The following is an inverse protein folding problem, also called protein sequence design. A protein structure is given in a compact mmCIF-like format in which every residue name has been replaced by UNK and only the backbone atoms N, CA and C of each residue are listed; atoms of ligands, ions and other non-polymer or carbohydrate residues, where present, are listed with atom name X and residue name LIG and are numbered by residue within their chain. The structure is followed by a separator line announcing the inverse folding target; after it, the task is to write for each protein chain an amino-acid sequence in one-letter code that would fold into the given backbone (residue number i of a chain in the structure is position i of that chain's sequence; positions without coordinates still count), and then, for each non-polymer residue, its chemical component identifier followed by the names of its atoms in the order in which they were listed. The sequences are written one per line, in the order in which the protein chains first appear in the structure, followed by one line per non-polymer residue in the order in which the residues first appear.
data_IF_268543177548
#
_entry.id   IF_268543177548
#
_cell.length_a   1.000
_cell.length_b   1.000
_cell.length_c   1.000
_cell.angle_alpha   90.00
_cell.angle_beta   90.00
_cell.angle_gamma   90.00
#
_symmetry.space_group_name_H-M   'P 1'
#
loop_
_entity.id
_entity.type
_entity.pdbx_description
1 polymer ?
#
# COMPACT_ATOMS: atom_id res chain seq x y z
N UNK A 1 8.02 5.83 -20.25
CA UNK A 1 9.19 5.89 -19.25
C UNK A 1 8.81 7.30 -18.49
N UNK A 2 7.91 7.92 -18.88
CA UNK A 2 7.10 9.23 -18.28
C UNK A 2 6.74 8.83 -17.10
N UNK A 3 5.67 7.92 -17.59
CA UNK A 3 4.56 7.14 -16.54
C UNK A 3 5.07 5.98 -15.42
N UNK A 4 6.20 5.74 -16.06
CA UNK A 4 7.18 4.65 -15.05
C UNK A 4 7.89 5.29 -13.82
N UNK A 5 8.27 6.60 -14.03
CA UNK A 5 9.39 7.15 -13.52
C UNK A 5 8.31 7.46 -12.06
N UNK A 6 7.00 8.61 -12.77
CA UNK A 6 6.71 8.82 -11.92
C UNK A 6 5.92 7.63 -10.35
N UNK A 7 5.67 7.21 -11.32
CA UNK A 7 5.03 5.87 -10.54
C UNK A 7 6.03 5.19 -9.51
N UNK A 8 7.30 5.19 -10.10
CA UNK A 8 8.60 4.69 -8.95
C UNK A 8 8.61 6.12 -7.98
N UNK A 9 8.63 7.43 -8.54
CA UNK A 9 8.80 8.31 -7.37
C UNK A 9 7.85 8.44 -6.36
N UNK A 10 6.37 7.79 -6.86
CA UNK A 10 5.77 7.77 -5.98
C UNK A 10 5.46 6.64 -5.10
N UNK A 11 6.01 5.62 -5.65
CA UNK A 11 6.37 4.33 -4.31
C UNK A 11 7.31 4.77 -3.49
N UNK A 12 8.23 5.19 -4.03
CA UNK A 12 9.84 5.65 -2.80
C UNK A 12 8.87 6.62 -1.73
N UNK A 13 8.02 7.78 -2.30
CA UNK A 13 7.68 8.44 -0.69
C UNK A 13 6.62 7.71 0.03
N UNK A 14 5.80 6.51 -0.50
CA UNK A 14 5.23 5.77 0.69
C UNK A 14 6.13 5.27 1.58
N UNK A 15 7.83 5.01 1.31
CA UNK A 15 8.66 4.08 2.10
C UNK A 15 8.45 5.42 3.57
N UNK A 16 8.22 4.93 4.75
CA UNK A 16 7.91 5.77 6.12
C UNK A 16 9.50 5.61 6.72
N UNK A 17 10.98 5.08 6.46
CA UNK A 17 11.86 4.56 7.00
C UNK A 17 13.00 5.57 6.22
N UNK A 18 13.48 6.50 7.66
CA UNK A 18 14.41 7.41 7.75
C UNK A 18 15.20 6.83 6.19
N UNK A 19 16.42 5.63 7.00
CA UNK A 19 16.77 5.17 5.53
C UNK A 19 16.61 5.50 4.66
N UNK A 20 15.24 5.87 3.88
CA UNK A 20 14.80 5.76 2.17
C UNK A 20 14.56 7.08 1.77
N UNK A 21 15.10 8.50 2.90
CA UNK A 21 15.55 9.51 2.38
C UNK A 21 16.19 9.80 1.29
N UNK A 22 17.51 8.85 1.46
CA UNK A 22 18.78 9.31 0.28
C UNK A 22 17.99 8.71 -1.23
N UNK A 23 17.58 7.21 -0.89
CA UNK A 23 16.66 6.94 -2.27
C UNK A 23 15.23 7.67 -2.57
N UNK A 24 14.40 8.19 -2.12
CA UNK A 24 13.24 9.12 -2.14
C UNK A 24 13.76 10.44 -2.80
N UNK A 25 15.29 11.10 -2.90
CA UNK A 25 15.62 12.03 -3.25
C UNK A 25 16.15 11.94 -4.66
N UNK A 26 16.71 10.68 -4.80
CA UNK A 26 17.76 10.08 -6.17
C UNK A 26 16.44 9.70 -6.81
N UNK A 27 15.07 9.15 -6.39
CA UNK A 27 14.01 9.15 -7.58
C UNK A 27 13.63 10.27 -7.71
N UNK A 28 13.27 11.20 -7.01
CA UNK A 28 12.67 12.66 -7.34
C UNK A 28 14.10 13.30 -8.34
N UNK A 29 15.05 13.19 -8.43
CA UNK A 29 16.12 14.04 -9.04
C UNK A 29 15.95 13.25 -10.43
N UNK A 30 15.58 11.71 -11.09
CA UNK A 30 15.55 11.19 -12.12
C UNK A 30 13.99 11.53 -12.73
N UNK A 31 13.17 11.22 -11.97
CA UNK A 31 12.09 11.99 -12.15
C UNK A 31 11.82 13.41 -13.15
N UNK A 32 12.47 14.36 -12.07
CA UNK A 32 12.21 15.45 -12.82
C UNK A 32 13.28 16.00 -13.84
N UNK A 33 14.42 15.53 -14.47
CA UNK A 33 15.32 15.27 -15.02
C UNK A 33 14.42 14.72 -16.74
N UNK A 34 13.71 13.32 -16.30
CA UNK A 34 13.03 12.72 -17.07
C UNK A 34 11.50 13.65 -17.45
N UNK A 35 10.94 14.47 -16.90
CA UNK A 35 9.94 15.31 -17.22
C UNK A 35 10.52 16.52 -17.66
N UNK A 36 11.53 16.91 -17.16
CA UNK A 36 12.45 18.47 -18.35
C UNK A 36 12.34 17.63 -19.91
N UNK A 37 13.39 16.59 -20.07
CA UNK A 37 13.23 16.22 -21.16
C UNK A 37 12.11 15.52 -22.06
N UNK A 38 11.00 15.46 -21.41
CA UNK A 38 9.94 14.96 -21.95
C UNK A 38 8.97 16.76 -22.24
N UNK A 39 8.97 17.06 -21.47
CA UNK A 39 8.63 18.68 -22.13
C UNK A 39 9.17 19.00 -23.13
N UNK A 40 10.70 19.24 -23.07
CA UNK A 40 11.03 19.76 -23.87
C UNK A 40 10.98 19.21 -25.71
N UNK A 41 10.10 18.03 -25.58
CA UNK A 41 10.30 16.94 -26.49
C UNK A 41 8.89 17.04 -27.36
N UNK A 42 7.87 17.94 -26.68
CA UNK A 42 6.45 18.13 -27.14
C UNK A 42 5.46 17.31 -26.40
N UNK A 43 5.72 16.93 -24.61
CA UNK A 43 5.49 16.35 -23.87
C UNK A 43 4.47 17.41 -22.94
N UNK A 44 4.62 18.29 -23.11
CA UNK A 44 4.42 19.54 -22.31
C UNK A 44 2.91 19.43 -22.01
N UNK A 45 2.14 19.09 -22.57
CA UNK A 45 0.60 19.09 -22.28
C UNK A 45 -0.04 18.04 -20.68
N UNK A 46 1.38 17.00 -20.47
CA UNK A 46 0.90 15.56 -19.52
C UNK A 46 1.82 16.55 -18.52
N UNK A 47 2.73 17.49 -18.61
CA UNK A 47 3.51 17.94 -17.02
C UNK A 47 2.94 19.19 -16.93
N UNK A 48 3.31 19.61 -15.73
CA UNK A 48 2.84 20.74 -14.96
C UNK A 48 3.98 21.20 -14.04
N UNK A 49 4.22 22.56 -13.45
CA UNK A 49 5.14 22.75 -12.79
C UNK A 49 4.44 22.91 -11.51
N UNK A 50 5.03 22.00 -10.38
CA UNK A 50 4.28 22.26 -8.65
C UNK A 50 5.21 23.60 -7.99
N UNK A 51 4.16 24.38 -7.86
CA UNK A 51 4.88 25.83 -7.80
C UNK A 51 4.95 25.24 -5.82
N UNK A 52 4.63 24.54 -5.12
CA UNK A 52 4.52 24.18 -4.07
C UNK A 52 5.81 23.43 -3.60
N UNK A 53 6.03 22.26 -4.69
CA UNK A 53 7.74 21.96 -4.16
C UNK A 53 8.58 22.22 -5.47
N UNK A 54 8.46 23.43 -5.73
CA UNK A 54 9.21 23.87 -6.78
C UNK A 54 9.98 22.75 -7.70
N UNK A 55 8.99 21.63 -8.58
CA UNK A 55 9.50 20.96 -9.35
C UNK A 55 8.65 20.32 -10.49
N UNK A 56 8.46 19.97 -11.78
CA UNK A 56 7.77 19.30 -13.07
C UNK A 56 7.08 18.34 -11.79
N UNK A 57 6.12 18.09 -12.18
CA UNK A 57 4.94 16.44 -12.06
C UNK A 57 4.21 16.27 -13.19
N UNK A 58 3.45 15.27 -13.21
CA UNK A 58 2.84 14.39 -14.46
C UNK A 58 1.57 15.29 -14.11
N UNK A 59 0.42 15.67 -14.63
CA UNK A 59 -0.87 16.06 -14.20
C UNK A 59 -1.99 15.07 -13.97
N UNK A 60 -2.45 15.36 -12.78
CA UNK A 60 -3.66 14.50 -12.32
C UNK A 60 -4.98 13.59 -13.44
N UNK A 61 -5.04 14.28 -14.34
CA UNK A 61 -5.58 13.80 -16.04
C UNK A 61 -4.62 12.96 -16.40
N UNK A 62 -3.09 12.92 -16.46
CA UNK A 62 -2.49 11.85 -16.85
C UNK A 62 -1.89 10.73 -16.02
N UNK A 63 -1.89 10.82 -14.64
CA UNK A 63 -1.59 10.16 -13.94
C UNK A 63 -3.37 8.73 -13.66
N UNK A 64 -4.14 9.48 -13.26
CA UNK A 64 -5.78 9.12 -13.53
C UNK A 64 -5.39 7.83 -14.71
N UNK A 65 -5.31 8.17 -15.97
CA UNK A 65 -4.98 7.82 -16.87
C UNK A 65 -4.81 6.41 -16.82
N UNK A 66 -2.91 6.46 -16.17
CA UNK A 66 -2.27 5.72 -16.11
C UNK A 66 -2.48 4.19 -16.11
N UNK A 67 -1.94 3.07 -16.48
CA UNK A 67 -1.75 1.85 -16.52
C UNK A 67 -1.26 1.77 -15.26
N UNK A 68 -0.08 2.13 -15.08
CA UNK A 68 0.79 1.67 -13.74
C UNK A 68 -0.08 2.14 -12.41
N UNK A 69 -0.79 2.92 -12.42
CA UNK A 69 -1.65 3.75 -11.28
C UNK A 69 -2.85 2.72 -10.89
N UNK A 70 -3.60 2.37 -12.17
CA UNK A 70 -4.20 0.63 -11.99
C UNK A 70 -3.94 -0.07 -11.36
N UNK A 71 -2.57 -0.55 -12.15
CA UNK A 71 -1.85 -1.71 -11.26
C UNK A 71 -1.92 -1.45 -10.15
N UNK A 72 -1.30 -0.21 -9.48
CA UNK A 72 -1.29 -0.29 -8.39
C UNK A 72 -2.42 -0.13 -7.06
N UNK A 73 -2.96 0.49 -7.98
CA UNK A 73 -4.24 0.74 -6.76
C UNK A 73 -4.93 -0.74 -6.88
N UNK A 74 -4.92 -1.75 -8.51
CA UNK A 74 -5.28 -3.13 -7.84
C UNK A 74 -4.16 -3.91 -6.86
N UNK A 75 -3.29 -3.57 -6.60
CA UNK A 75 -2.43 -4.50 -5.49
C UNK A 75 -2.67 -3.80 -4.44
N UNK A 76 -2.48 -2.07 -4.34
CA UNK A 76 -2.72 -1.87 -3.02
C UNK A 76 -4.05 -2.40 -1.88
N UNK A 77 -5.53 -2.15 -3.06
CA UNK A 77 -6.29 -3.18 -2.39
C UNK A 77 -6.13 -4.85 -2.60
N UNK A 78 -5.61 -5.15 -2.94
CA UNK A 78 -5.43 -7.07 -2.95
C UNK A 78 -4.62 -7.22 -1.74
N UNK A 79 -3.56 -6.07 -1.54
CA UNK A 79 -2.54 -6.57 -0.61
C UNK A 79 -3.33 -5.90 1.25
N UNK A 80 -4.14 -4.52 0.94
CA UNK A 80 -4.71 -4.86 1.69
C UNK A 80 -5.79 -6.00 2.43
N UNK A 81 -6.71 -6.48 1.87
CA UNK A 81 -8.06 -7.64 2.47
C UNK A 81 -7.01 -8.63 2.53
N UNK A 82 -5.55 -8.98 1.94
CA UNK A 82 -4.22 -9.84 2.19
C UNK A 82 -4.10 -9.66 3.65
N UNK A 83 -3.48 -8.59 4.30
CA UNK A 83 -3.40 -7.93 4.85
C UNK A 83 -4.09 -8.11 6.06
N UNK A 84 -5.24 -7.96 6.04
CA UNK A 84 -6.39 -7.57 6.72
C UNK A 84 -6.89 -9.16 7.52
N UNK A 85 -6.47 -10.06 6.36
CA UNK A 85 -7.31 -11.52 6.72
C UNK A 85 -6.28 -12.15 7.82
N UNK A 86 -5.08 -12.11 7.31
CA UNK A 86 -4.03 -12.56 8.08
C UNK A 86 -3.74 -12.00 9.33
N UNK A 87 -4.15 -10.45 10.04
CA UNK A 87 -4.05 -9.84 10.94
C UNK A 87 -5.53 -10.26 11.99
N UNK A 88 -6.70 -10.33 11.59
CA UNK A 88 -7.31 -10.73 11.99
C UNK A 88 -7.81 -12.09 12.36
N UNK A 89 -6.91 -13.77 11.37
CA UNK A 89 -6.87 -14.95 11.79
C UNK A 89 -6.08 -14.88 12.51
N UNK A 90 -4.57 -14.25 13.11
CA UNK A 90 -3.82 -14.62 13.89
C UNK A 90 -4.21 -13.96 15.14
N UNK A 91 -4.93 -12.86 15.32
CA UNK A 91 -6.19 -12.22 16.98
C UNK A 91 -6.65 -13.06 17.25
N UNK A 92 -7.39 -13.92 16.04
CA UNK A 92 -8.48 -14.97 16.58
C UNK A 92 -7.86 -16.05 17.03
N UNK A 93 -6.11 -16.78 16.41
CA UNK A 93 -5.62 -17.63 16.88
C UNK A 93 -5.30 -17.41 18.21
N UNK A 94 -4.67 -16.64 18.43
CA UNK A 94 -4.35 -16.12 20.46
C UNK A 94 -5.63 -15.79 20.88
N UNK A 95 -6.50 -15.23 20.22
CA UNK A 95 -8.00 -15.72 21.78
C UNK A 95 -8.46 -16.50 21.60
N UNK A 96 -8.36 -17.86 20.65
CA UNK A 96 -8.32 -19.04 20.62
C UNK A 96 -7.95 -19.78 21.84
N UNK A 97 -6.62 -19.59 21.69
CA UNK A 97 -5.47 -20.91 22.67
C UNK A 97 -4.66 -19.94 23.69
N UNK A 98 -5.00 -18.76 23.43
CA UNK A 98 -4.27 -17.74 24.65
C UNK A 98 -2.64 -17.29 23.67
N UNK A 99 -2.12 -15.99 24.07
CA UNK A 99 -0.81 -15.25 23.51
C UNK A 99 0.28 -16.25 23.77
N UNK A 100 0.11 -16.86 25.02
CA UNK A 100 1.88 -17.46 25.49
C UNK A 100 2.11 -18.58 24.48
N UNK A 101 0.92 -19.61 24.74
CA UNK A 101 0.72 -20.77 23.80
C UNK A 101 0.89 -20.58 22.16
N UNK A 102 0.43 -19.11 21.62
CA UNK A 102 0.80 -19.35 20.26
C UNK A 102 2.18 -19.01 20.06
N UNK A 103 2.68 -17.50 20.93
CA UNK A 103 4.18 -17.32 20.86
C UNK A 103 4.82 -18.56 20.90
N UNK A 104 4.96 -19.61 21.37
CA UNK A 104 5.49 -20.71 21.32
C UNK A 104 5.47 -21.96 20.38
N UNK A 105 4.34 -21.44 19.59
CA UNK A 105 4.41 -22.65 18.62
C UNK A 105 6.06 -21.83 17.49
N UNK A 106 5.97 -22.94 16.21
CA UNK A 106 6.83 -22.54 15.78
C UNK A 106 5.89 -21.99 13.99
N UNK A 107 6.58 -21.34 13.31
CA UNK A 107 6.29 -20.37 12.51
C UNK A 107 5.54 -21.24 11.62
N UNK A 108 5.70 -22.45 11.04
CA UNK A 108 4.74 -23.62 10.51
C UNK A 108 3.49 -24.17 11.16
N UNK A 109 3.08 -24.18 12.58
CA UNK A 109 2.97 -24.64 13.01
C UNK A 109 1.42 -23.12 13.65
N UNK A 110 1.80 -22.00 13.72
CA UNK A 110 1.06 -20.46 13.63
C UNK A 110 0.21 -20.85 11.87
N UNK A 111 1.08 -20.93 10.98
CA UNK A 111 0.54 -20.70 9.55
C UNK A 111 -0.75 -21.86 9.42
N UNK A 112 -0.52 -23.29 9.85
CA UNK A 112 -1.38 -24.19 10.43
C UNK A 112 -2.44 -23.74 10.99
N UNK A 113 -2.60 -23.08 11.61
CA UNK A 113 -3.74 -22.73 12.90
C UNK A 113 -4.58 -21.61 12.44
N UNK A 114 -3.65 -20.55 11.61
CA UNK A 114 -4.67 -18.99 11.03
C UNK A 114 -4.76 -19.80 9.62
N UNK A 115 -4.78 -20.54 8.91
CA UNK A 115 -4.99 -20.80 7.25
C UNK A 115 -6.92 -21.06 7.79
N UNK A 116 -7.38 -21.86 7.98
CA UNK A 116 -8.29 -22.49 8.51
C UNK A 116 -9.20 -21.07 8.58
N UNK A 117 -8.65 -19.56 9.74
CA UNK A 117 -9.51 -18.96 10.07
C UNK A 117 -9.30 -17.98 9.15
N UNK A 118 -7.99 -17.61 8.12
CA UNK A 118 -8.14 -16.98 7.00
C UNK A 118 -8.84 -17.48 5.44
N UNK A 119 -8.91 -18.87 5.64
CA UNK A 119 -10.15 -18.98 4.55
C UNK A 119 -11.35 -18.61 4.80
N UNK A 120 -11.65 -18.57 6.28
CA UNK A 120 -13.02 -18.20 6.78
C UNK A 120 -13.35 -16.78 6.68
N UNK A 121 -12.18 -15.57 7.00
CA UNK A 121 -12.62 -14.20 6.58
C UNK A 121 -11.86 -14.25 5.04
N UNK A 122 -11.43 -14.55 4.20
CA UNK A 122 -11.56 -14.21 2.61
C UNK A 122 -12.87 -14.92 2.61
N UNK A 123 -13.78 -16.04 2.86
CA UNK A 123 -14.85 -15.83 1.83
C UNK A 123 -15.86 -15.17 2.57
N UNK A 124 -15.89 -14.56 3.83
CA UNK A 124 -16.92 -13.61 4.20
C UNK A 124 -16.66 -12.18 3.66
N UNK A 125 -15.07 -11.66 3.48
CA UNK A 125 -14.77 -10.43 2.79
C UNK A 125 -14.99 -10.57 1.29
N UNK A 126 -15.25 -11.30 0.78
CA UNK A 126 -15.64 -11.75 -0.84
C UNK A 126 -17.01 -11.41 -0.66
N UNK A 127 -17.71 -11.86 -0.32
CA UNK A 127 -19.20 -11.58 0.11
C UNK A 127 -19.89 -10.62 0.47
N UNK A 128 -19.24 -10.03 2.02
CA UNK A 128 -19.92 -8.82 2.43
C UNK A 128 -18.90 -7.79 2.51
N UNK A 129 -17.82 -7.74 1.98
CA UNK A 129 -16.80 -6.51 2.16
C UNK A 129 -16.56 -6.68 3.73
N UNK A 130 -16.26 -5.06 4.08
CA UNK A 130 -16.14 -4.67 5.74
C UNK A 130 -17.12 -4.58 6.09
N UNK A 131 -18.02 -4.64 5.82
CA UNK A 131 -19.75 -4.33 6.25
C UNK A 131 -19.35 -5.02 7.88
N UNK A 132 -19.08 -6.57 7.66
CA UNK A 132 -19.01 -8.00 8.98
C UNK A 132 -18.29 -7.18 10.16
N UNK A 133 -17.16 -5.83 10.07
CA UNK A 133 -16.16 -5.41 11.11
C UNK A 133 -16.26 -4.35 11.30
N UNK A 134 -17.06 -4.20 12.69
CA UNK A 134 -17.67 -3.45 14.08
C UNK A 134 -16.26 -3.00 14.93
N UNK A 135 -16.34 -1.31 15.38
CA UNK A 135 -15.38 -1.09 16.06
C UNK A 135 -15.99 -0.99 17.32
N UNK A 136 -15.66 -1.75 18.13
CA UNK A 136 -15.83 -2.30 19.93
C UNK A 136 -15.08 -0.89 20.44
N UNK A 137 -15.82 0.08 21.09
CA UNK A 137 -14.71 1.22 21.48
C UNK A 137 -14.93 1.02 22.94
N UNK A 138 -13.73 0.16 23.49
CA UNK A 138 -13.73 -0.01 24.87
C UNK A 138 -13.46 1.18 25.58
N UNK A 139 -14.40 1.75 26.55
CA UNK A 139 -14.26 2.72 27.17
C UNK A 139 -12.89 2.75 28.29
N UNK A 140 -11.82 3.39 27.85
CA UNK A 140 -10.70 3.52 28.69
C UNK A 140 -11.21 3.69 30.52
N UNK A 141 -12.17 4.15 30.10
CA UNK A 141 -12.65 5.05 31.94
C UNK A 141 -13.12 3.45 32.77
N UNK A 142 -12.28 2.58 33.33
CA UNK A 142 -13.04 2.08 34.35
C UNK A 142 -11.93 1.76 35.51
#
# INVERSE_FOLDING_TARGET
MVEMVSFASEMANLNPNEDGNAGIAAFEEIENKVLEAAKNTGFSEIIEFDTERGKNRVTEKFQEGSFFQKCFDELRNALFWEELMIRLAERDAIRGMGEQAYLSLSEKERELKSEPLQKRYWKKFQKDGIDPLFWIDRNEDA
#
